data_IF_096207761310
#
_entry.id   IF_096207761310
#
_cell.length_a   1.000
_cell.length_b   1.000
_cell.length_c   1.000
_cell.angle_alpha   90.00
_cell.angle_beta   90.00
_cell.angle_gamma   90.00
#
_symmetry.space_group_name_H-M   'P 1'
#
loop_
_entity.id
_entity.type
_entity.pdbx_description
1 polymer ?
#
# COMPACT_ATOMS: atom_id res chain seq x y z
N UNK A 1 -10.48 -37.36 -43.05
CA UNK A 1 -10.09 -36.88 -41.84
C UNK A 1 -9.21 -35.70 -42.14
N UNK A 2 -9.91 -34.56 -41.82
CA UNK A 2 -9.26 -33.15 -42.00
C UNK A 2 -8.37 -32.86 -40.49
N UNK A 3 -7.23 -32.56 -40.76
CA UNK A 3 -6.65 -32.00 -39.69
C UNK A 3 -6.96 -30.78 -39.93
N UNK A 4 -7.73 -30.15 -38.79
CA UNK A 4 -8.04 -28.74 -39.04
C UNK A 4 -6.36 -28.16 -38.06
N UNK A 5 -6.17 -26.83 -39.15
CA UNK A 5 -5.47 -25.89 -38.59
C UNK A 5 -5.70 -25.16 -37.76
N UNK A 6 -5.07 -25.70 -36.43
CA UNK A 6 -5.43 -24.86 -35.44
C UNK A 6 -4.51 -23.96 -35.61
N UNK A 7 -4.99 -22.34 -35.90
CA UNK A 7 -4.40 -21.60 -35.88
C UNK A 7 -3.71 -21.10 -34.89
N UNK A 8 -2.21 -19.86 -34.86
CA UNK A 8 -1.21 -19.69 -33.76
C UNK A 8 -2.25 -18.85 -32.80
N UNK A 9 -3.31 -17.74 -32.68
CA UNK A 9 -3.62 -17.60 -31.80
C UNK A 9 -4.91 -18.76 -31.07
N UNK A 10 -5.35 -20.15 -31.36
CA UNK A 10 -5.84 -20.92 -30.84
C UNK A 10 -4.76 -21.80 -30.19
N UNK A 11 -3.65 -21.81 -30.38
CA UNK A 11 -2.33 -22.60 -29.60
C UNK A 11 -2.05 -21.74 -28.27
N UNK A 12 -2.33 -19.98 -28.52
CA UNK A 12 -1.82 -19.17 -27.77
C UNK A 12 -2.85 -19.14 -26.43
N UNK A 13 -4.63 -19.32 -27.08
CA UNK A 13 -5.43 -19.38 -26.24
C UNK A 13 -5.70 -20.83 -25.64
N UNK A 14 -5.30 -21.78 -25.72
CA UNK A 14 -5.23 -22.93 -25.27
C UNK A 14 -4.11 -23.70 -24.30
N UNK A 15 -2.45 -22.28 -24.87
CA UNK A 15 -1.62 -22.53 -23.68
C UNK A 15 -1.73 -21.98 -22.35
N UNK A 16 -2.63 -20.56 -23.01
CA UNK A 16 -3.01 -19.54 -21.74
C UNK A 16 -4.03 -20.45 -21.01
N UNK A 17 -4.97 -21.19 -21.34
CA UNK A 17 -5.86 -21.43 -20.97
C UNK A 17 -5.53 -22.40 -19.85
N UNK A 18 -4.63 -23.46 -20.30
CA UNK A 18 -3.81 -24.70 -19.36
C UNK A 18 -2.98 -23.79 -18.56
N UNK A 19 -2.19 -23.06 -18.52
CA UNK A 19 -1.74 -22.53 -17.69
C UNK A 19 -2.06 -21.42 -16.44
N UNK A 20 -3.42 -20.75 -17.15
CA UNK A 20 -4.09 -20.58 -15.92
C UNK A 20 -5.43 -21.64 -15.57
N UNK A 21 -5.20 -22.95 -15.84
CA UNK A 21 -6.16 -24.17 -14.90
C UNK A 21 -5.30 -24.93 -13.98
N UNK A 22 -3.65 -24.72 -13.97
CA UNK A 22 -2.69 -24.86 -12.74
C UNK A 22 -3.23 -24.70 -11.87
N UNK A 23 -3.36 -25.17 -10.78
CA UNK A 23 -3.15 -24.52 -9.53
C UNK A 23 -1.88 -24.08 -9.26
N UNK A 24 -1.75 -22.99 -8.39
CA UNK A 24 -0.74 -22.06 -8.24
C UNK A 24 -0.19 -22.28 -6.66
N UNK A 25 1.13 -22.72 -6.51
CA UNK A 25 1.17 -22.56 -5.07
C UNK A 25 1.23 -21.10 -4.65
N UNK A 26 1.28 -21.15 -3.38
CA UNK A 26 0.63 -19.81 -2.68
C UNK A 26 1.91 -19.32 -2.27
N UNK A 27 3.09 -19.46 -2.03
CA UNK A 27 4.43 -18.62 -2.09
C UNK A 27 4.64 -18.21 -3.35
N UNK A 28 4.49 -18.76 -4.72
CA UNK A 28 4.65 -18.57 -6.04
C UNK A 28 3.71 -17.32 -6.40
N UNK A 29 2.23 -17.47 -5.74
CA UNK A 29 1.92 -16.23 -6.52
C UNK A 29 1.75 -15.00 -5.48
N UNK A 30 1.78 -15.40 -4.11
CA UNK A 30 2.50 -14.29 -3.07
C UNK A 30 3.71 -13.23 -3.60
N UNK A 31 4.86 -14.39 -4.23
CA UNK A 31 6.07 -13.82 -4.75
C UNK A 31 5.51 -12.56 -6.19
N UNK A 32 4.60 -12.94 -6.84
CA UNK A 32 4.31 -12.35 -7.64
C UNK A 32 3.54 -10.65 -7.91
N UNK A 33 2.77 -10.90 -6.78
CA UNK A 33 1.59 -9.92 -6.51
C UNK A 33 2.68 -8.86 -5.29
N UNK A 34 3.87 -9.76 -4.87
CA UNK A 34 4.85 -8.53 -4.33
C UNK A 34 5.52 -8.10 -5.05
N UNK A 35 6.34 -9.09 -6.13
CA UNK A 35 6.96 -8.07 -7.00
C UNK A 35 6.38 -6.85 -8.03
N UNK A 36 4.95 -7.34 -8.56
CA UNK A 36 4.02 -6.49 -9.01
C UNK A 36 4.04 -5.32 -8.11
N UNK A 37 3.59 -5.43 -6.74
CA UNK A 37 3.22 -4.01 -5.85
C UNK A 37 4.20 -3.27 -5.21
N UNK A 38 5.78 -3.95 -5.59
CA UNK A 38 6.85 -3.25 -5.52
C UNK A 38 7.78 -2.45 -6.42
N UNK A 39 7.21 -3.24 -7.74
CA UNK A 39 8.07 -2.68 -8.89
C UNK A 39 6.83 -1.23 -9.00
N UNK A 40 5.70 -1.18 -9.02
CA UNK A 40 4.34 -0.23 -8.87
C UNK A 40 4.66 0.96 -7.74
N UNK A 41 3.97 0.23 -6.73
CA UNK A 41 3.94 1.08 -5.71
C UNK A 41 4.84 1.77 -5.24
N UNK A 42 5.78 1.03 -4.39
CA UNK A 42 7.16 0.80 -3.66
C UNK A 42 7.95 1.60 -4.55
N UNK A 43 8.20 1.48 -6.26
CA UNK A 43 8.89 2.39 -6.93
C UNK A 43 8.53 3.37 -7.00
N UNK A 44 7.83 3.75 -6.78
CA UNK A 44 6.49 5.26 -7.58
C UNK A 44 7.24 6.29 -6.10
N UNK A 45 7.16 5.49 -4.99
CA UNK A 45 7.58 6.21 -3.69
C UNK A 45 8.88 6.83 -3.38
N UNK A 46 9.80 6.64 -4.35
CA UNK A 46 11.30 6.68 -4.87
C UNK A 46 11.61 7.50 -5.89
N UNK A 47 10.98 7.83 -6.60
CA UNK A 47 11.40 8.38 -7.94
C UNK A 47 11.65 10.00 -7.33
N UNK A 48 11.63 10.36 -5.99
CA UNK A 48 11.06 12.01 -5.43
C UNK A 48 12.85 11.90 -4.82
N UNK A 49 13.53 10.91 -4.80
CA UNK A 49 14.37 11.07 -3.83
C UNK A 49 15.44 11.37 -4.52
N UNK A 50 16.14 12.34 -4.42
CA UNK A 50 17.16 13.27 -4.94
C UNK A 50 18.90 12.31 -4.87
N UNK A 51 19.28 11.79 -5.90
CA UNK A 51 20.20 11.11 -6.24
C UNK A 51 21.35 11.83 -6.65
N UNK A 52 22.19 12.31 -5.99
CA UNK A 52 23.62 13.26 -6.41
C UNK A 52 24.70 12.62 -7.08
N UNK A 53 25.01 11.50 -5.61
CA UNK A 53 26.25 10.83 -5.55
C UNK A 53 25.57 9.45 -5.58
N UNK A 54 26.68 8.22 -6.21
CA UNK A 54 27.00 7.07 -6.00
C UNK A 54 26.75 6.64 -4.73
N UNK A 55 26.48 7.24 -3.65
CA UNK A 55 26.80 6.84 -2.27
C UNK A 55 24.77 6.91 -1.93
N UNK A 56 24.38 8.23 -1.85
CA UNK A 56 22.84 8.42 -2.26
C UNK A 56 22.13 7.68 -2.78
N UNK A 57 22.93 6.50 -4.05
CA UNK A 57 21.96 5.74 -5.03
C UNK A 57 22.07 4.75 -4.35
N UNK A 58 22.84 4.08 -3.40
CA UNK A 58 23.59 3.17 -3.39
C UNK A 58 22.56 2.79 -1.92
N UNK A 59 22.46 3.78 -1.21
CA UNK A 59 21.70 4.15 0.14
C UNK A 59 19.90 4.28 -0.18
N UNK A 60 19.60 4.49 -1.42
CA UNK A 60 18.19 4.83 -1.63
C UNK A 60 17.80 3.37 -2.64
N UNK A 61 18.55 2.34 -3.03
CA UNK A 61 18.55 0.94 -3.19
C UNK A 61 18.12 0.29 -2.48
N UNK A 62 18.79 0.68 -1.28
CA UNK A 62 19.40 -0.40 0.40
C UNK A 62 17.67 0.01 0.69
N UNK A 63 17.01 1.44 0.91
CA UNK A 63 15.88 1.48 1.55
C UNK A 63 14.67 1.15 1.04
N UNK A 64 14.79 1.42 -0.75
CA UNK A 64 13.86 0.69 -1.08
C UNK A 64 13.90 -0.91 -1.07
N UNK A 65 14.91 -1.65 -0.98
CA UNK A 65 15.01 -3.17 -1.10
C UNK A 65 13.90 -3.02 0.51
N UNK A 66 14.93 -2.76 1.40
CA UNK A 66 14.27 -3.03 3.13
C UNK A 66 12.41 -2.62 2.80
N UNK A 67 12.30 -1.41 2.64
CA UNK A 67 10.30 -1.09 2.03
C UNK A 67 9.94 -2.02 1.44
N UNK A 68 10.14 -2.68 0.45
CA UNK A 68 10.20 -3.53 -0.47
C UNK A 68 9.51 -4.99 0.38
N UNK A 69 11.14 -5.62 0.88
CA UNK A 69 10.66 -6.68 1.95
C UNK A 69 9.55 -6.76 3.01
N UNK A 70 9.62 -5.09 3.78
CA UNK A 70 8.16 -5.17 4.73
C UNK A 70 6.84 -5.01 3.99
N UNK A 71 6.79 -4.65 3.02
CA UNK A 71 5.48 -4.65 2.24
C UNK A 71 5.54 -5.89 1.62
N UNK A 72 5.93 -6.72 1.37
CA UNK A 72 5.82 -8.20 1.01
C UNK A 72 5.34 -9.00 1.96
N UNK A 73 6.03 -8.73 2.90
CA UNK A 73 5.61 -8.93 4.60
C UNK A 73 4.18 -9.00 4.91
N UNK A 74 3.49 -7.88 4.67
CA UNK A 74 1.53 -7.50 4.25
C UNK A 74 1.29 -7.92 3.15
N UNK A 75 1.22 -8.01 2.20
CA UNK A 75 1.38 -9.01 1.23
C UNK A 75 0.92 -10.44 1.85
N UNK A 76 2.19 -10.96 2.32
CA UNK A 76 2.36 -12.71 2.81
C UNK A 76 1.08 -12.47 4.01
N UNK A 77 0.90 -12.20 4.82
CA UNK A 77 -0.06 -11.82 5.72
C UNK A 77 -1.32 -12.14 4.90
N UNK A 78 -1.88 -10.71 4.46
CA UNK A 78 -3.31 -10.87 3.34
C UNK A 78 -3.33 -12.59 2.88
N UNK A 79 -2.02 -12.56 1.99
CA UNK A 79 -2.00 -14.05 0.89
C UNK A 79 -2.43 -15.13 1.83
N UNK A 80 -2.09 -15.00 2.87
CA UNK A 80 -2.66 -16.46 4.23
C UNK A 80 -4.18 -16.39 4.27
N UNK A 81 -4.70 -16.01 4.15
CA UNK A 81 -6.28 -16.29 4.06
C UNK A 81 -6.62 -15.64 2.53
N UNK A 82 -7.86 -16.42 2.28
CA UNK A 82 -8.65 -16.16 1.24
C UNK A 82 -9.45 -14.95 1.49
N UNK A 83 -10.17 -14.92 3.01
CA UNK A 83 -10.91 -13.18 3.14
C UNK A 83 -10.38 -12.33 3.12
N UNK A 84 -9.22 -12.17 4.02
CA UNK A 84 -8.50 -11.31 3.95
C UNK A 84 -7.89 -10.86 2.80
N UNK A 85 -7.76 -11.78 1.75
CA UNK A 85 -6.96 -11.09 0.71
C UNK A 85 -7.77 -10.83 -0.45
N UNK A 86 -9.44 -11.29 -0.54
CA UNK A 86 -10.13 -10.61 -1.03
C UNK A 86 -10.79 -9.03 -0.64
N UNK A 87 -10.92 -8.62 0.51
CA UNK A 87 -10.91 -7.31 0.85
C UNK A 87 -10.09 -6.60 0.83
N UNK A 88 -8.95 -7.47 1.62
CA UNK A 88 -7.81 -6.46 2.29
C UNK A 88 -6.30 -5.81 0.98
N UNK A 89 -6.23 -6.52 0.11
CA UNK A 89 -5.50 -6.27 -1.35
C UNK A 89 -6.16 -5.55 -2.61
N UNK A 90 -7.31 -5.41 -2.69
CA UNK A 90 -8.13 -4.18 -3.13
C UNK A 90 -8.09 -2.81 -2.95
N UNK A 91 -8.76 -3.00 -1.09
CA UNK A 91 -8.35 -1.78 -0.41
C UNK A 91 -7.09 -1.47 -0.22
N UNK A 92 -6.21 -1.92 0.08
CA UNK A 92 -4.84 -1.64 0.03
C UNK A 92 -4.42 -1.19 -1.61
N UNK A 93 -4.60 -1.73 -2.78
CA UNK A 93 -4.25 -1.41 -4.05
C UNK A 93 -4.67 -0.37 -4.26
N UNK A 94 -5.97 0.11 -3.99
CA UNK A 94 -6.75 1.31 -4.24
C UNK A 94 -6.11 2.68 -3.76
N UNK A 95 -6.21 2.08 -2.47
CA UNK A 95 -5.42 3.70 -1.41
C UNK A 95 -4.10 3.34 -2.08
N UNK A 96 -2.95 2.68 -1.72
CA UNK A 96 -1.74 3.19 -2.26
C UNK A 96 -1.80 3.82 -4.04
N UNK A 97 -3.25 3.50 -4.68
CA UNK A 97 -2.78 3.73 -5.92
C UNK A 97 -3.44 5.11 -5.83
N UNK A 98 -4.13 5.77 -5.28
CA UNK A 98 -4.45 7.13 -4.63
C UNK A 98 -3.19 8.02 -4.25
N UNK A 99 -2.45 7.37 -3.30
CA UNK A 99 -1.35 7.79 -2.66
C UNK A 99 -0.06 8.41 -3.70
N UNK A 100 0.13 7.19 -4.52
CA UNK A 100 1.06 7.47 -5.78
C UNK A 100 0.66 8.36 -6.66
N UNK A 101 -0.64 8.61 -7.37
CA UNK A 101 -1.42 9.33 -7.84
C UNK A 101 -0.83 11.30 -7.29
N UNK A 102 -0.88 11.05 -5.88
CA UNK A 102 -1.15 12.19 -5.17
C UNK A 102 0.57 13.14 -5.30
N UNK A 103 1.30 11.72 -4.96
CA UNK A 103 2.54 11.85 -5.03
C UNK A 103 3.67 12.30 -5.93
N UNK A 104 2.82 11.83 -7.57
CA UNK A 104 3.37 11.89 -8.65
C UNK A 104 3.34 13.22 -9.41
N UNK A 105 1.36 14.28 -8.93
CA UNK A 105 1.26 15.06 -9.51
C UNK A 105 1.34 16.07 -8.93
N UNK A 106 1.42 15.95 -7.18
CA UNK A 106 1.43 17.12 -6.17
C UNK A 106 2.83 17.12 -5.21
N UNK A 107 3.26 15.89 -5.88
CA UNK A 107 4.42 15.50 -4.52
C UNK A 107 4.15 15.45 -3.60
N UNK A 108 2.54 15.48 -2.76
CA UNK A 108 2.34 14.91 -1.49
C UNK A 108 2.52 13.92 -0.96
N UNK A 109 3.13 13.51 0.02
CA UNK A 109 3.14 12.58 0.81
C UNK A 109 2.16 12.47 1.80
N UNK A 110 1.78 11.19 2.08
CA UNK A 110 0.84 11.09 3.49
C UNK A 110 1.45 11.08 4.57
N UNK A 111 0.66 12.47 5.58
CA UNK A 111 1.04 12.84 6.51
C UNK A 111 -0.01 12.90 7.63
N UNK A 112 -0.29 13.58 8.82
CA UNK A 112 -1.16 13.95 9.58
C UNK A 112 -1.76 15.21 8.92
N UNK A 113 -1.17 16.00 8.52
CA UNK A 113 -1.70 17.30 8.00
C UNK A 113 -2.53 17.17 6.95
N UNK A 114 -1.78 16.16 5.98
CA UNK A 114 -2.61 15.98 4.46
C UNK A 114 -3.74 15.04 5.03
N UNK A 115 -4.23 14.27 5.83
CA UNK A 115 -5.07 13.92 6.57
C UNK A 115 -6.10 14.87 6.95
N UNK A 116 -5.69 15.52 7.84
CA UNK A 116 -6.29 16.83 8.70
C UNK A 116 -6.90 17.43 7.50
N UNK A 117 -6.00 17.81 6.80
CA UNK A 117 -6.26 18.81 5.78
C UNK A 117 -7.98 18.24 4.62
N UNK A 118 -7.68 16.55 4.25
CA UNK A 118 -8.16 15.48 4.09
C UNK A 118 -9.73 15.95 4.63
N UNK A 119 -10.08 16.16 6.08
CA UNK A 119 -11.11 15.53 6.86
C UNK A 119 -11.90 17.10 6.95
N UNK A 120 -11.31 18.09 7.12
CA UNK A 120 -11.84 19.72 7.58
C UNK A 120 -12.04 20.50 6.50
N UNK A 121 -11.76 20.24 4.93
CA UNK A 121 -12.17 20.73 3.51
C UNK A 121 -12.92 20.34 3.26
N UNK A 122 -14.12 21.83 2.89
CA UNK A 122 -15.50 21.44 2.47
C UNK A 122 -15.58 20.54 0.92
N UNK A 123 -16.70 20.04 0.50
CA UNK A 123 -17.33 18.92 -0.49
C UNK A 123 -15.95 19.82 -2.02
N UNK A 124 -16.86 21.43 -2.23
CA UNK A 124 -16.37 22.38 -3.02
C UNK A 124 -15.14 21.47 -3.49
N UNK A 125 -14.26 21.88 -2.25
CA UNK A 125 -12.46 21.68 -2.82
C UNK A 125 -11.86 20.37 -3.17
N UNK A 126 -12.82 19.32 -2.39
CA UNK A 126 -12.63 18.04 -3.24
C UNK A 126 -13.17 17.94 -4.79
N UNK A 127 -14.06 18.84 -5.04
CA UNK A 127 -14.49 18.51 -6.28
C UNK A 127 -12.89 19.00 -7.38
N UNK A 128 -12.58 19.93 -6.99
CA UNK A 128 -11.07 20.30 -7.78
C UNK A 128 -10.21 19.58 -7.59
N UNK A 129 -9.84 18.88 -6.39
CA UNK A 129 -8.88 17.96 -6.53
C UNK A 129 -9.03 16.49 -7.09
N UNK A 130 -10.35 16.32 -7.29
CA UNK A 130 -11.02 14.84 -8.03
C UNK A 130 -10.41 14.99 -9.35
N UNK A 131 -9.67 14.50 -10.04
CA UNK A 131 -9.23 14.29 -11.31
C UNK A 131 -10.49 14.10 -12.76
N UNK A 132 -10.49 13.70 -13.44
CA UNK A 132 -11.04 12.36 -14.02
C UNK A 132 -9.97 11.08 -14.43
N UNK A 133 -8.57 12.14 -14.21
CA UNK A 133 -7.69 10.97 -14.48
C UNK A 133 -7.05 10.10 -13.12
N UNK A 134 -7.67 10.57 -11.92
CA UNK A 134 -7.62 9.81 -10.41
C UNK A 134 -8.58 8.83 -10.43
N UNK A 135 -10.16 9.11 -10.91
CA UNK A 135 -10.92 8.39 -11.17
C UNK A 135 -10.45 7.00 -12.06
N UNK A 136 -10.00 7.16 -13.01
CA UNK A 136 -9.94 6.16 -14.15
C UNK A 136 -8.27 5.46 -13.23
N UNK A 137 -7.59 6.10 -12.62
CA UNK A 137 -6.38 5.22 -11.94
C UNK A 137 -7.44 4.42 -10.48
N UNK A 138 -8.28 4.86 -10.20
CA UNK A 138 -9.40 4.62 -8.94
C UNK A 138 -9.47 2.97 -9.70
N UNK A 139 -10.45 3.27 -10.61
CA UNK A 139 -11.52 2.17 -11.42
C UNK A 139 -10.44 1.06 -11.86
N UNK A 140 -9.64 1.66 -12.75
CA UNK A 140 -8.28 0.46 -13.31
C UNK A 140 -7.76 -0.49 -12.23
N UNK A 141 -7.08 0.36 -11.16
CA UNK A 141 -6.92 -0.41 -9.88
C UNK A 141 -7.75 -1.34 -8.95
N UNK A 142 -8.70 -1.01 -8.97
CA UNK A 142 -9.96 -1.73 -8.51
C UNK A 142 -10.33 -2.88 -9.07
N UNK A 143 -10.06 -2.62 -10.56
CA UNK A 143 -10.73 -3.78 -11.87
C UNK A 143 -9.48 -4.79 -11.55
N UNK A 144 -8.20 -4.02 -11.80
CA UNK A 144 -7.15 -5.21 -11.90
C UNK A 144 -6.90 -6.26 -10.30
N UNK A 145 -6.86 -4.93 -9.08
CA UNK A 145 -7.09 -6.40 -7.90
C UNK A 145 -7.56 -7.16 -7.66
N UNK A 146 -9.45 -6.65 -7.85
CA UNK A 146 -10.36 -7.73 -8.08
C UNK A 146 -10.15 -8.95 -8.78
N UNK A 147 -9.29 -8.74 -10.03
CA UNK A 147 -9.18 -9.86 -10.88
C UNK A 147 -7.96 -10.75 -10.26
N UNK A 148 -7.14 -10.19 -9.75
CA UNK A 148 -6.03 -10.62 -8.82
C UNK A 148 -6.50 -11.51 -7.57
N UNK A 149 -7.67 -11.03 -6.63
CA UNK A 149 -8.48 -11.29 -5.90
C UNK A 149 -9.25 -12.66 -6.33
N UNK A 150 -10.11 -12.56 -7.33
CA UNK A 150 -10.67 -13.92 -7.72
C UNK A 150 -9.94 -14.71 -8.19
N UNK A 151 -8.75 -14.58 -9.17
CA UNK A 151 -7.40 -15.33 -8.90
C UNK A 151 -7.36 -16.52 -7.75
N UNK A 152 -6.68 -15.19 -6.58
CA UNK A 152 -6.22 -15.84 -5.50
C UNK A 152 -7.33 -16.95 -4.81
N UNK A 153 -8.61 -16.57 -5.02
CA UNK A 153 -10.26 -17.77 -4.36
C UNK A 153 -9.83 -18.61 -5.23
N UNK A 154 -9.68 -18.40 -6.41
CA UNK A 154 -10.22 -19.79 -7.87
C UNK A 154 -9.02 -20.49 -7.62
N UNK A 155 -8.01 -20.42 -8.01
CA UNK A 155 -6.85 -20.99 -7.98
C UNK A 155 -5.78 -21.25 -7.25
N UNK A 156 -5.48 -20.55 -6.18
CA UNK A 156 -4.48 -20.91 -4.99
C UNK A 156 -5.03 -21.23 -4.24
N UNK A 157 -4.97 -22.80 -3.74
CA UNK A 157 -5.36 -23.23 -2.84
C UNK A 157 -4.15 -24.00 -1.70
N UNK A 158 -3.80 -23.02 -0.83
CA UNK A 158 -3.09 -23.63 0.37
C UNK A 158 -3.46 -24.34 1.30
N UNK A 159 -2.64 -25.34 1.50
CA UNK A 159 -2.91 -26.25 2.58
C UNK A 159 -3.35 -25.48 3.73
N UNK A 160 -3.54 -25.76 5.59
CA UNK A 160 -3.35 -25.04 6.34
C UNK A 160 -2.43 -24.42 7.44
N UNK A 161 -1.31 -25.51 7.26
CA UNK A 161 0.27 -25.47 7.31
C UNK A 161 0.74 -24.42 6.80
N UNK A 162 0.83 -24.47 5.02
CA UNK A 162 0.96 -23.96 4.47
C UNK A 162 0.40 -22.27 4.82
N UNK A 163 -0.77 -22.16 4.81
CA UNK A 163 -1.50 -20.92 5.55
C UNK A 163 -0.71 -19.91 6.69
N UNK A 164 -0.56 -20.82 7.28
CA UNK A 164 -0.46 -20.24 8.86
C UNK A 164 1.38 -20.16 8.79
N UNK A 165 2.05 -21.16 8.16
CA UNK A 165 3.67 -20.44 7.61
C UNK A 165 3.39 -19.32 7.45
N UNK A 166 2.88 -18.96 6.01
CA UNK A 166 3.04 -17.60 5.39
C UNK A 166 2.24 -16.58 6.04
N UNK A 167 1.32 -16.74 7.33
CA UNK A 167 1.81 -15.64 8.22
C UNK A 167 2.32 -15.59 9.20
N UNK A 168 2.82 -16.58 9.89
CA UNK A 168 3.71 -16.44 11.06
C UNK A 168 5.06 -16.10 10.31
N UNK A 169 5.38 -16.09 9.23
CA UNK A 169 6.52 -15.65 8.34
C UNK A 169 6.05 -14.03 8.24
N UNK A 170 5.46 -13.51 7.37
CA UNK A 170 4.51 -12.18 6.99
C UNK A 170 4.67 -11.10 8.81
N UNK A 171 4.41 -12.21 9.17
CA UNK A 171 3.84 -11.52 10.68
C UNK A 171 5.22 -11.51 11.28
N UNK A 172 6.58 -11.77 11.13
CA UNK A 172 7.69 -12.13 11.70
C UNK A 172 8.45 -10.77 10.60
N UNK A 173 8.55 -11.01 9.55
CA UNK A 173 8.93 -9.55 9.20
C UNK A 173 8.23 -8.11 9.44
N UNK A 174 7.09 -8.35 9.23
CA UNK A 174 6.33 -7.24 9.72
C UNK A 174 7.23 -6.15 11.45
N UNK A 175 7.21 -7.54 11.94
CA UNK A 175 7.32 -7.58 13.62
C UNK A 175 8.60 -6.99 13.47
N UNK A 176 9.94 -7.35 12.90
CA UNK A 176 11.06 -6.78 12.34
C UNK A 176 11.24 -5.10 12.40
N UNK A 177 10.39 -4.83 11.72
CA UNK A 177 10.84 -3.16 11.72
C UNK A 177 10.76 -2.31 13.17
N UNK A 178 9.87 -3.34 14.44
CA UNK A 178 9.83 -2.63 15.43
C UNK A 178 11.68 -2.96 16.65
N UNK A 179 12.03 -3.82 16.01
CA UNK A 179 13.46 -4.19 16.67
C UNK A 179 14.70 -3.28 16.02
N UNK A 180 14.42 -3.12 14.86
CA UNK A 180 15.88 -2.24 14.15
C UNK A 180 14.99 -0.79 14.10
N UNK A 181 15.01 0.00 15.21
CA UNK A 181 14.84 1.66 14.72
C UNK A 181 15.23 2.38 13.59
N UNK A 182 15.98 1.88 12.74
CA UNK A 182 16.83 2.51 11.87
C UNK A 182 15.66 2.36 10.67
N UNK A 183 15.36 1.12 10.49
CA UNK A 183 14.59 0.26 9.42
C UNK A 183 13.54 0.97 9.53
N UNK A 184 12.89 1.02 11.03
CA UNK A 184 10.95 1.34 11.45
C UNK A 184 11.27 2.58 10.82
N UNK A 185 11.84 3.79 11.13
CA UNK A 185 11.71 5.14 10.91
C UNK A 185 11.90 5.39 8.97
N UNK A 186 12.70 4.65 8.31
CA UNK A 186 12.57 4.16 6.98
C UNK A 186 11.19 4.01 6.33
N UNK A 187 10.65 2.88 7.03
CA UNK A 187 9.41 2.18 6.49
C UNK A 187 7.93 2.96 6.98
N UNK A 188 8.01 3.42 8.03
CA UNK A 188 6.95 4.32 8.46
C UNK A 188 6.53 5.45 7.52
N UNK A 189 7.33 5.78 6.86
CA UNK A 189 6.93 7.14 5.82
C UNK A 189 6.42 6.59 4.82
N UNK A 190 6.71 5.22 4.30
CA UNK A 190 6.66 4.50 3.02
C UNK A 190 5.09 3.82 2.89
N UNK A 191 4.79 3.53 1.87
CA UNK A 191 3.17 2.71 2.09
C UNK A 191 3.97 1.57 1.43
N UNK A 192 3.18 0.22 2.42
CA UNK A 192 1.72 0.65 2.82
C UNK A 192 1.52 1.19 4.24
N UNK A 193 2.98 1.12 4.98
CA UNK A 193 3.03 1.94 6.43
C UNK A 193 2.57 3.31 6.78
N UNK A 194 3.00 3.66 6.03
CA UNK A 194 2.49 5.31 5.67
C UNK A 194 1.30 5.76 6.66
N UNK A 195 0.14 4.78 5.81
CA UNK A 195 -1.27 4.82 6.17
C UNK A 195 -1.37 4.90 7.51
N UNK A 196 -1.05 3.80 8.27
CA UNK A 196 -1.22 3.61 9.70
C UNK A 196 -0.59 4.69 10.04
N UNK A 197 0.64 4.98 10.10
CA UNK A 197 1.62 5.89 11.10
C UNK A 197 0.88 7.36 10.66
N UNK A 198 0.64 7.85 9.34
CA UNK A 198 -0.11 9.57 9.35
C UNK A 198 -1.63 9.23 10.21
N UNK A 199 -2.37 8.12 9.95
CA UNK A 199 -3.79 8.24 11.12
C UNK A 199 -3.30 8.14 12.22
N UNK A 200 -2.76 7.43 12.50
CA UNK A 200 -2.50 7.42 14.19
C UNK A 200 -1.62 8.80 14.98
N UNK A 201 -0.73 9.04 14.04
CA UNK A 201 -0.33 10.51 14.28
C UNK A 201 -1.19 11.75 13.60
N UNK A 202 -2.71 11.66 13.47
CA UNK A 202 -3.31 12.57 13.08
C UNK A 202 -4.31 12.16 14.53
N UNK A 203 -4.53 10.51 14.88
CA UNK A 203 -5.46 11.03 16.05
C UNK A 203 -4.77 11.52 17.24
N UNK A 204 -3.28 11.02 17.17
CA UNK A 204 -2.57 11.62 18.69
C UNK A 204 -2.12 13.38 18.60
N UNK A 205 -2.42 13.52 17.64
CA UNK A 205 -2.29 15.08 17.63
C UNK A 205 -3.68 16.05 17.93
N UNK A 206 -4.50 15.34 17.40
CA UNK A 206 -6.08 16.01 17.74
C UNK A 206 -6.45 15.60 18.87
N UNK A 207 -5.98 14.80 19.53
CA UNK A 207 -6.02 14.34 21.32
C UNK A 207 -5.52 15.26 21.87
N UNK A 208 -4.06 15.58 21.70
CA UNK A 208 -3.29 16.71 22.07
C UNK A 208 -3.60 17.79 22.03
N UNK A 209 -4.83 18.55 21.16
CA UNK A 209 -5.16 19.51 20.97
C UNK A 209 -6.40 19.54 21.69
N UNK A 210 -7.28 18.57 21.93
CA UNK A 210 -8.47 18.69 23.14
C UNK A 210 -7.63 18.82 24.56
N UNK A 211 -7.25 18.08 24.64
CA UNK A 211 -5.98 18.30 26.22
C UNK A 211 -6.13 19.62 26.54
N UNK A 212 -5.44 20.01 25.10
CA UNK A 212 -4.58 21.46 25.47
C UNK A 212 -5.80 22.58 25.50
N UNK A 213 -6.95 22.55 24.74
CA UNK A 213 -7.89 23.05 24.58
C UNK A 213 -8.53 23.48 25.74
N UNK A 214 -8.75 22.21 26.70
CA UNK A 214 -9.03 21.87 28.09
C UNK A 214 -8.86 22.64 29.44
N UNK A 215 -7.28 22.38 28.90
CA UNK A 215 -6.05 23.47 29.81
C UNK A 215 -6.80 24.89 29.49
N UNK A 216 -6.42 25.39 28.25
CA UNK A 216 -6.83 27.13 28.06
C UNK A 216 -7.77 27.76 27.99
N UNK A 217 -9.11 26.77 28.13
CA UNK A 217 -10.35 27.37 28.93
C UNK A 217 -10.56 27.41 29.86
N UNK A 218 -9.90 26.57 30.78
CA UNK A 218 -9.75 26.36 32.14
C UNK A 218 -9.21 27.64 33.09
N UNK A 219 -7.96 28.48 32.02
CA UNK A 219 -7.15 28.93 33.16
C UNK A 219 -7.67 30.31 32.82
N UNK A 220 -7.63 31.23 33.73
CA UNK A 220 -8.69 32.65 34.05
C UNK A 220 -8.04 32.99 33.41
N UNK A 221 -8.17 33.95 32.33
CA UNK A 221 -7.43 35.53 31.91
C UNK A 221 -7.53 36.51 32.82
N UNK A 222 -6.01 36.26 33.21
CA UNK A 222 -5.68 36.97 34.16
C UNK A 222 -5.30 38.45 32.93
N UNK A 223 -5.94 39.30 33.08
CA UNK A 223 -5.60 40.49 32.46
C UNK A 223 -4.37 41.09 32.89
N UNK A 224 -3.49 41.57 32.21
CA UNK A 224 -2.32 42.18 32.43
C UNK A 224 -2.74 43.52 32.08
N UNK A 225 -2.87 44.42 33.44
CA UNK A 225 -2.41 45.44 33.29
C UNK A 225 -1.68 46.20 32.22
N UNK A 226 -1.78 46.71 31.52
CA UNK A 226 -1.05 47.57 30.36
C UNK A 226 -0.71 48.78 31.14
N UNK A 227 0.39 49.10 31.97
CA UNK A 227 0.84 50.00 32.52
C UNK A 227 1.69 50.85 31.58
#
# INVERSE_FOLDING_TARGET
MTIGHIGPISLIILMLKRFLDKKMPLFVFWAAVSMLYCLTVVAIEFHSVPVSNLHSFILAVVKWLVSAVCASGVLMVLCSSRILFAFGFPLLAVFSSVMCYYSLTIGISLTAASIEVALVNDATMWMTVISPFLIATIAFTAVISAAIAYYRWTRVAPSRSTSLTAFALGFAIICSQAFIPRIGASVQSRLPFSIYYAFNDYLNNRRAIEENRDTYTNTPVTHGSFI
#
